data_IF_154824040092
#
_entry.id   IF_154824040092
#
_cell.length_a   1.000
_cell.length_b   1.000
_cell.length_c   1.000
_cell.angle_alpha   90.00
_cell.angle_beta   90.00
_cell.angle_gamma   90.00
#
_symmetry.space_group_name_H-M   'P 1'
#
loop_
_entity.id
_entity.type
_entity.pdbx_description
1 polymer ?
#
# COMPACT_ATOMS: atom_id res chain seq x y z
N UNK A 1 5.37 12.18 7.20
CA UNK A 1 6.31 13.83 6.62
C UNK A 1 6.99 14.21 7.21
N UNK A 2 7.73 14.13 8.61
CA UNK A 2 7.83 15.16 9.64
C UNK A 2 9.11 14.95 10.41
N UNK A 3 10.07 13.75 9.68
CA UNK A 3 11.28 13.47 10.92
C UNK A 3 12.60 13.57 10.00
N UNK A 4 12.26 13.97 8.53
CA UNK A 4 13.56 14.11 7.56
C UNK A 4 13.93 15.44 7.13
N UNK A 5 13.32 16.39 7.47
CA UNK A 5 13.68 18.02 7.54
C UNK A 5 14.33 18.34 8.42
N UNK A 6 14.61 17.73 9.68
CA UNK A 6 15.48 18.20 10.79
C UNK A 6 16.85 17.54 10.78
N UNK A 7 17.92 16.81 9.62
CA UNK A 7 18.68 16.07 8.91
C UNK A 7 19.17 17.47 8.14
N UNK A 8 18.97 18.06 7.77
CA UNK A 8 19.22 19.20 6.42
C UNK A 8 19.81 20.80 7.44
N UNK A 9 19.65 21.24 8.23
CA UNK A 9 19.81 21.92 9.38
C UNK A 9 21.03 21.94 10.11
N UNK A 10 22.02 21.74 9.83
CA UNK A 10 23.06 22.52 10.58
C UNK A 10 24.38 22.44 10.48
N UNK A 11 25.42 23.29 10.49
CA UNK A 11 26.69 22.97 9.85
C UNK A 11 27.58 23.98 8.67
N UNK A 12 26.98 25.09 8.89
CA UNK A 12 28.21 25.82 7.48
C UNK A 12 28.73 26.46 8.98
N UNK A 13 29.87 25.91 9.43
CA UNK A 13 31.04 26.51 9.80
C UNK A 13 33.11 26.67 8.99
N UNK A 14 33.38 27.41 9.07
CA UNK A 14 34.43 27.18 7.87
C UNK A 14 35.74 26.45 8.44
N UNK A 15 36.13 25.65 7.41
CA UNK A 15 38.06 25.29 7.15
C UNK A 15 38.03 25.35 5.89
N UNK A 16 39.45 26.24 5.56
CA UNK A 16 40.08 26.30 4.64
C UNK A 16 40.68 25.29 4.41
N UNK A 17 40.97 24.45 3.39
CA UNK A 17 41.88 23.43 3.23
C UNK A 17 41.90 22.41 1.59
N UNK A 18 42.28 22.33 0.73
CA UNK A 18 42.42 21.36 -0.35
C UNK A 18 41.38 20.01 0.12
N UNK A 19 41.48 19.15 0.78
CA UNK A 19 40.88 18.54 1.12
C UNK A 19 39.08 18.18 1.28
N UNK A 20 38.64 19.70 1.46
CA UNK A 20 37.46 19.60 2.07
C UNK A 20 36.55 19.60 0.42
N UNK A 21 37.32 19.83 -0.92
CA UNK A 21 36.14 19.54 -2.13
C UNK A 21 35.84 17.81 -2.19
N UNK A 22 36.76 17.31 -1.58
CA UNK A 22 36.11 15.41 -2.07
C UNK A 22 35.43 15.11 -0.16
N UNK A 23 35.79 15.69 0.14
CA UNK A 23 34.89 15.35 1.33
C UNK A 23 33.56 15.62 1.12
N UNK A 24 33.34 16.76 0.52
CA UNK A 24 32.02 17.60 -0.04
C UNK A 24 31.41 16.56 -0.98
N UNK A 25 32.70 16.11 -2.16
CA UNK A 25 32.01 15.09 -2.85
C UNK A 25 31.27 14.07 -2.48
N UNK A 26 32.15 13.68 -2.24
CA UNK A 26 32.03 12.27 -1.49
C UNK A 26 30.41 12.13 -0.62
N UNK A 27 30.24 13.18 0.30
CA UNK A 27 28.82 13.01 0.95
C UNK A 27 27.35 13.55 -0.26
N UNK A 28 27.95 14.18 -0.93
CA UNK A 28 26.68 14.71 -2.00
C UNK A 28 26.68 12.95 -2.97
N UNK A 29 27.86 12.52 -3.48
CA UNK A 29 27.10 11.14 -4.24
C UNK A 29 26.65 10.10 -2.89
N UNK A 30 26.62 9.70 -1.29
CA UNK A 30 26.07 9.49 -0.81
C UNK A 30 24.45 9.69 -0.54
N UNK A 31 24.40 11.15 -0.48
CA UNK A 31 22.82 11.57 -0.97
C UNK A 31 22.22 10.67 -1.79
N UNK A 32 22.88 11.24 -3.25
CA UNK A 32 22.15 10.75 -4.44
C UNK A 32 22.16 9.14 -4.15
N UNK A 33 22.95 8.18 -3.94
CA UNK A 33 23.22 7.45 -3.86
C UNK A 33 21.63 6.47 -3.08
N UNK A 34 21.29 7.14 -1.57
CA UNK A 34 20.41 7.04 -0.69
C UNK A 34 19.35 7.54 -1.24
N UNK A 35 18.79 8.37 -2.03
CA UNK A 35 17.75 8.64 -2.72
C UNK A 35 17.36 8.24 -4.12
N UNK A 36 18.29 7.43 -4.57
CA UNK A 36 18.29 6.88 -5.58
C UNK A 36 18.03 5.29 -5.15
N UNK A 37 17.98 4.56 -4.81
CA UNK A 37 17.44 4.00 -3.64
C UNK A 37 16.56 3.32 -3.43
N UNK A 38 16.20 4.52 -2.70
CA UNK A 38 14.81 4.65 -1.79
C UNK A 38 13.98 4.88 -3.04
N UNK A 39 14.13 6.01 -4.05
CA UNK A 39 13.33 5.95 -5.40
C UNK A 39 13.08 4.70 -6.13
N UNK A 40 14.41 4.03 -6.32
CA UNK A 40 14.09 2.35 -7.31
C UNK A 40 13.22 1.92 -5.92
N UNK A 41 13.11 1.36 -4.98
CA UNK A 41 12.72 1.07 -3.42
C UNK A 41 10.85 1.44 -4.14
N UNK A 42 10.48 2.83 -3.60
CA UNK A 42 8.75 3.31 -4.14
C UNK A 42 8.42 2.51 -5.88
N UNK A 43 9.17 2.80 -6.74
CA UNK A 43 9.13 2.60 -8.09
C UNK A 43 8.69 1.08 -8.40
N UNK A 44 9.35 -0.17 -7.58
CA UNK A 44 9.05 -1.88 -7.60
C UNK A 44 7.57 -2.04 -6.32
N UNK A 45 7.57 -1.33 -5.74
CA UNK A 45 6.35 -0.75 -4.99
C UNK A 45 4.77 -0.77 -5.41
N UNK A 46 5.26 0.14 -5.93
CA UNK A 46 4.29 0.37 -7.10
C UNK A 46 3.99 0.07 -8.32
N UNK A 47 4.53 -0.38 -8.82
CA UNK A 47 4.39 -1.58 -9.63
C UNK A 47 3.71 -2.53 -9.53
N UNK A 48 4.01 -3.46 -8.19
CA UNK A 48 3.21 -4.37 -7.84
C UNK A 48 1.66 -4.05 -7.08
N UNK A 49 1.54 -2.36 -6.52
CA UNK A 49 0.37 -2.14 -6.27
C UNK A 49 -0.61 -1.87 -7.27
N UNK A 50 0.24 -1.96 -8.72
CA UNK A 50 -0.63 -1.02 -9.91
C UNK A 50 -1.36 -2.30 -10.74
N UNK A 51 -0.89 -3.60 -10.18
CA UNK A 51 -2.25 -4.50 -10.03
C UNK A 51 -3.87 -4.23 -10.08
N UNK A 52 -3.82 -3.34 -8.76
CA UNK A 52 -5.11 -3.44 -8.27
C UNK A 52 -5.44 -2.13 -8.85
N UNK A 53 -4.51 -1.09 -8.81
CA UNK A 53 -4.19 0.08 -8.68
C UNK A 53 -4.93 0.57 -9.76
N UNK A 54 -4.44 0.26 -10.80
CA UNK A 54 -4.25 0.66 -12.03
C UNK A 54 -5.42 -0.61 -12.77
N UNK A 55 -6.30 -1.53 -12.07
CA UNK A 55 -7.48 -2.63 -12.94
C UNK A 55 -8.42 -1.48 -13.30
N UNK A 56 -8.29 -1.76 -14.44
CA UNK A 56 -10.73 -0.75 -14.63
C UNK A 56 -11.56 -1.32 -13.78
N UNK A 57 -11.78 0.34 -13.52
CA UNK A 57 -13.46 0.41 -12.75
C UNK A 57 -14.61 -0.15 -13.40
N UNK A 58 -15.38 -0.71 -12.82
CA UNK A 58 -16.05 -0.73 -13.56
C UNK A 58 -17.26 0.55 -13.62
N UNK A 59 -18.33 0.58 -14.91
CA UNK A 59 -19.19 1.71 -14.82
C UNK A 59 -20.35 1.92 -13.90
N UNK A 60 -20.66 3.61 -13.88
CA UNK A 60 -21.45 3.64 -12.45
C UNK A 60 -20.96 3.38 -10.76
N UNK A 61 -19.25 3.46 -11.13
CA UNK A 61 -18.59 3.52 -10.13
C UNK A 61 -17.92 3.89 -9.76
N UNK A 62 -17.56 5.13 -8.58
CA UNK A 62 -16.18 6.11 -8.35
C UNK A 62 -15.47 5.19 -7.46
N UNK A 63 -14.16 5.81 -7.36
CA UNK A 63 -13.28 5.76 -6.40
C UNK A 63 -13.03 6.57 -4.98
N UNK A 64 -13.71 6.32 -4.19
CA UNK A 64 -13.17 7.32 -3.12
C UNK A 64 -12.02 7.48 -2.36
N UNK A 65 -11.07 6.05 -2.56
CA UNK A 65 -10.05 6.30 -1.91
C UNK A 65 -9.19 4.93 -2.16
N UNK A 66 -8.31 5.19 -2.45
CA UNK A 66 -7.20 4.33 -2.85
C UNK A 66 -5.60 4.69 -2.18
N UNK A 67 -4.96 3.44 -1.60
CA UNK A 67 -3.58 3.51 -1.20
C UNK A 67 -3.11 2.13 -1.64
N UNK A 68 -1.55 2.20 -1.11
CA UNK A 68 -0.63 1.17 -0.71
C UNK A 68 0.03 1.15 0.21
N UNK A 69 0.17 -0.04 1.22
CA UNK A 69 1.34 -0.20 2.27
C UNK A 69 2.14 -1.44 1.86
N UNK A 70 3.34 -1.30 2.33
CA UNK A 70 4.07 -2.35 2.16
C UNK A 70 5.07 -2.65 3.63
N UNK A 71 5.44 -4.31 3.57
CA UNK A 71 6.24 -4.63 4.67
C UNK A 71 5.32 -4.48 6.25
N UNK A 72 3.58 -4.50 5.76
CA UNK A 72 2.39 -5.41 6.75
C UNK A 72 3.09 -6.78 6.99
N UNK A 73 2.90 -7.15 8.13
CA UNK A 73 3.11 -8.20 8.73
C UNK A 73 1.87 -8.93 8.98
N UNK A 74 1.28 -9.96 7.87
CA UNK A 74 0.02 -10.59 8.10
C UNK A 74 0.68 -11.86 8.71
N UNK A 75 -0.38 -12.16 8.96
CA UNK A 75 -0.76 -13.65 9.90
C UNK A 75 0.48 -13.65 11.30
N UNK A 76 0.76 -12.49 11.68
CA UNK A 76 1.08 -12.02 13.10
C UNK A 76 0.25 -11.95 14.00
N UNK A 77 -0.22 -12.23 14.73
CA UNK A 77 -1.81 -12.61 15.71
C UNK A 77 -0.50 -11.85 16.82
N UNK A 78 -1.33 -11.11 17.91
CA UNK A 78 -1.05 -10.87 18.96
C UNK A 78 0.20 -11.62 20.04
N UNK A 79 0.44 -12.65 19.89
CA UNK A 79 1.21 -13.97 20.70
C UNK A 79 2.35 -14.81 19.49
N UNK A 80 2.16 -14.33 17.86
CA UNK A 80 2.53 -14.84 16.98
C UNK A 80 3.73 -14.72 15.93
N UNK A 81 4.62 -15.57 16.20
CA UNK A 81 5.90 -15.69 15.33
C UNK A 81 5.36 -15.87 13.81
N UNK A 82 5.92 -15.26 13.22
CA UNK A 82 5.94 -15.93 11.84
C UNK A 82 5.08 -15.01 10.28
N UNK A 83 4.43 -13.54 10.88
CA UNK A 83 3.97 -13.27 9.84
C UNK A 83 4.86 -12.62 8.80
N UNK A 84 5.00 -12.59 7.42
CA UNK A 84 5.60 -12.58 6.26
C UNK A 84 5.19 -11.16 5.95
N UNK A 85 6.52 -9.92 5.45
CA UNK A 85 6.39 -9.14 4.86
C UNK A 85 5.61 -8.96 3.90
N UNK A 86 4.49 -8.49 3.34
CA UNK A 86 3.58 -8.30 2.45
C UNK A 86 3.24 -6.77 2.38
N UNK A 87 2.90 -6.54 0.92
CA UNK A 87 2.16 -5.66 -0.04
C UNK A 87 0.86 -5.83 -0.24
N UNK A 88 -0.04 -4.60 0.72
CA UNK A 88 -1.49 -4.76 1.06
C UNK A 88 -1.33 -3.04 0.01
N UNK A 89 -2.76 -3.67 -1.81
CA UNK A 89 -3.05 -2.70 -2.08
C UNK A 89 -4.27 -2.26 -1.77
N UNK A 90 -5.04 -1.18 -1.56
CA UNK A 90 -6.37 -1.48 -1.35
C UNK A 90 -7.25 -0.13 -2.37
N UNK A 91 -8.10 -0.25 -3.01
CA UNK A 91 -9.33 0.50 -3.27
C UNK A 91 -10.78 0.38 -3.20
N UNK A 92 -10.92 1.79 -2.29
CA UNK A 92 -12.57 1.99 -2.02
C UNK A 92 -13.21 2.15 -2.87
N UNK A 93 -14.40 1.30 -3.05
CA UNK A 93 -15.26 2.27 -4.25
C UNK A 93 -17.04 2.47 -4.15
N UNK A 94 -17.16 3.46 -4.34
CA UNK A 94 -18.85 3.78 -4.32
C UNK A 94 -19.54 3.39 -5.65
N UNK A 95 -20.61 2.43 -5.59
CA UNK A 95 -20.75 1.39 -6.86
C UNK A 95 -22.85 1.64 -6.57
N UNK A 96 -23.33 1.77 -7.87
CA UNK A 96 -24.32 1.03 -8.26
C UNK A 96 -24.98 0.06 -8.73
N UNK A 97 -23.79 -0.93 -8.95
CA UNK A 97 -23.73 -2.38 -9.21
C UNK A 97 -24.37 -2.62 -8.58
N UNK A 98 -25.04 -4.32 -8.40
CA UNK A 98 -25.21 -5.47 -7.26
C UNK A 98 -24.06 -6.14 -7.34
N UNK A 99 -23.58 -6.28 -5.98
CA UNK A 99 -22.69 -7.28 -5.37
C UNK A 99 -22.44 -8.55 -6.10
N UNK A 100 -22.96 -9.12 -6.98
CA UNK A 100 -22.55 -9.98 -7.99
C UNK A 100 -22.08 -9.71 -9.03
N UNK A 101 -22.51 -8.08 -9.82
CA UNK A 101 -21.57 -7.54 -11.11
C UNK A 101 -20.01 -7.12 -10.08
N UNK A 102 -20.26 -6.56 -9.20
CA UNK A 102 -18.76 -6.42 -8.46
C UNK A 102 -17.69 -7.52 -8.24
N UNK A 103 -18.78 -8.63 -7.88
CA UNK A 103 -17.56 -9.86 -7.89
C UNK A 103 -17.20 -10.01 -8.94
N UNK A 104 -17.96 -10.51 -10.24
CA UNK A 104 -18.00 -11.50 -11.24
C UNK A 104 -16.59 -10.15 -12.29
N UNK A 105 -16.39 -8.87 -12.24
CA UNK A 105 -15.27 -7.82 -12.09
C UNK A 105 -14.39 -8.29 -11.37
N UNK A 106 -13.96 -8.36 -10.45
CA UNK A 106 -13.06 -8.26 -9.84
C UNK A 106 -12.36 -9.80 -9.40
N UNK A 107 -13.28 -10.89 -9.22
CA UNK A 107 -13.26 -12.06 -8.88
C UNK A 107 -12.15 -13.14 -10.27
N UNK A 108 -11.55 -12.29 -10.65
CA UNK A 108 -10.42 -13.06 -11.80
C UNK A 108 -9.09 -12.87 -11.76
N UNK A 109 -8.45 -12.01 -10.38
CA UNK A 109 -7.53 -12.00 -9.85
C UNK A 109 -7.33 -11.75 -8.44
N UNK A 110 -6.79 -12.83 -7.80
CA UNK A 110 -6.27 -13.01 -6.12
C UNK A 110 -6.84 -12.01 -5.34
N UNK A 111 -7.84 -10.80 -5.91
CA UNK A 111 -8.57 -9.84 -4.81
C UNK A 111 -9.55 -10.06 -4.21
N UNK A 112 -8.97 -10.06 -3.34
CA UNK A 112 -10.14 -10.06 -2.07
C UNK A 112 -11.03 -8.85 -2.40
N UNK A 113 -12.94 -9.35 -2.12
CA UNK A 113 -13.66 -8.17 -2.10
C UNK A 113 -14.78 -7.85 -0.74
N UNK A 114 -14.46 -7.33 0.18
CA UNK A 114 -15.26 -6.84 1.06
C UNK A 114 -16.36 -6.09 0.92
N UNK A 115 -17.27 -6.28 1.23
CA UNK A 115 -18.73 -5.62 1.31
C UNK A 115 -18.97 -5.10 2.81
N UNK A 116 -19.68 -3.71 2.93
CA UNK A 116 -19.65 -2.95 3.90
C UNK A 116 -20.36 -4.07 5.10
N UNK A 117 -19.81 -3.78 6.40
CA UNK A 117 -20.62 -4.93 7.11
C UNK A 117 -19.66 -6.63 7.50
N UNK A 118 -19.17 -6.61 6.72
CA UNK A 118 -17.89 -8.15 6.57
C UNK A 118 -16.59 -7.67 6.56
N UNK A 119 -16.22 -6.28 6.53
CA UNK A 119 -14.85 -5.82 6.43
C UNK A 119 -14.35 -5.41 8.01
N UNK A 120 -13.27 -5.53 8.30
CA UNK A 120 -12.64 -5.23 9.85
C UNK A 120 -11.62 -4.60 9.32
N UNK A 121 -11.19 -3.57 9.25
CA UNK A 121 -9.73 -2.17 9.72
C UNK A 121 -8.97 -2.53 10.32
N UNK A 122 -7.85 -2.97 9.97
CA UNK A 122 -7.01 -3.42 11.02
C UNK A 122 -5.67 -2.28 10.51
N UNK A 123 -4.94 -2.01 11.64
CA UNK A 123 -3.93 -0.95 11.65
C UNK A 123 -2.86 -1.00 12.68
N UNK A 124 -1.32 -0.68 12.28
CA UNK A 124 -0.71 -1.65 12.62
C UNK A 124 0.10 -0.14 13.87
N UNK A 125 1.22 -0.49 14.64
CA UNK A 125 2.21 0.66 15.23
C UNK A 125 2.57 2.15 14.04
N UNK A 126 2.51 1.77 12.95
CA UNK A 126 3.36 2.46 11.69
C UNK A 126 2.26 3.13 10.92
N UNK A 127 1.27 2.86 11.64
CA UNK A 127 -0.26 3.47 10.56
C UNK A 127 -0.37 2.92 9.46
N UNK A 128 -0.27 1.61 8.76
CA UNK A 128 -0.36 0.97 8.04
C UNK A 128 -1.82 0.38 7.96
N UNK A 129 -2.50 -0.13 6.98
CA UNK A 129 -3.47 -0.55 7.12
C UNK A 129 -4.20 -1.49 6.21
N UNK A 130 -4.76 -2.22 6.54
CA UNK A 130 -5.87 -3.47 5.78
C UNK A 130 -6.27 -3.74 5.97
N UNK A 131 -7.13 -4.28 5.29
CA UNK A 131 -8.93 -5.08 5.55
C UNK A 131 -9.19 -6.68 5.80
N UNK A 132 -9.56 -6.96 7.09
CA UNK A 132 -9.82 -8.64 7.42
C UNK A 132 -11.24 -8.84 7.08
N UNK A 133 -11.85 -9.79 6.81
CA UNK A 133 -13.04 -9.84 7.83
C UNK A 133 -13.87 -11.41 6.66
N UNK A 134 -14.90 -11.37 6.94
CA UNK A 134 -15.39 -12.36 6.16
C UNK A 134 -16.30 -12.18 4.30
N UNK A 135 -14.97 -12.84 3.67
CA UNK A 135 -15.67 -12.73 1.99
C UNK A 135 -17.02 -13.73 1.63
N UNK A 136 -17.80 -12.52 1.45
CA UNK A 136 -19.23 -13.38 1.04
C UNK A 136 -18.78 -14.26 -0.61
N UNK A 137 -19.82 -15.50 0.24
CA UNK A 137 -19.29 -16.51 -1.04
C UNK A 137 -20.62 -15.81 -1.97
N UNK A 138 -20.15 -16.89 -3.31
CA UNK A 138 -20.93 -16.01 -4.87
C UNK A 138 -22.36 -16.30 -4.46
N UNK A 139 -23.11 -17.62 -3.72
CA UNK A 139 -24.34 -18.19 -3.44
C UNK A 139 -24.81 -17.13 -2.28
N UNK A 140 -24.10 -16.31 -1.75
CA UNK A 140 -24.83 -15.26 -0.77
C UNK A 140 -24.91 -14.06 -1.03
N UNK A 141 -24.19 -13.53 -2.62
CA UNK A 141 -24.41 -11.91 -3.40
C UNK A 141 -25.71 -11.86 -3.68
N UNK A 142 -25.83 -10.52 -2.93
CA UNK A 142 -26.78 -9.75 -4.21
C UNK A 142 -26.86 -9.73 -5.54
N UNK A 143 -27.79 -9.71 -6.37
CA UNK A 143 -28.18 -9.89 -7.55
C UNK A 143 -28.67 -8.25 -7.56
N UNK A 144 -29.54 -7.61 -6.66
CA UNK A 144 -29.85 -5.83 -6.78
C UNK A 144 -28.92 -5.15 -7.02
N UNK A 145 -29.86 -4.28 -7.94
CA UNK A 145 -28.90 -3.05 -8.57
C UNK A 145 -28.86 -1.97 -7.29
N UNK A 146 -28.25 -1.29 -6.93
CA UNK A 146 -28.14 -0.14 -5.94
C UNK A 146 -28.38 1.59 -6.54
N UNK A 147 -28.80 1.65 -7.33
CA UNK A 147 -28.86 2.69 -7.96
C UNK A 147 -29.31 4.10 -7.09
N UNK A 148 -30.29 3.54 -6.28
CA UNK A 148 -30.59 4.67 -5.18
C UNK A 148 -29.78 4.88 -3.71
N UNK A 149 -29.21 3.88 -3.80
CA UNK A 149 -28.40 4.03 -2.77
C UNK A 149 -27.04 3.40 -3.04
N UNK A 150 -25.96 4.00 -3.73
CA UNK A 150 -24.71 3.38 -3.83
C UNK A 150 -24.21 2.51 -2.41
N UNK A 151 -23.06 1.39 -2.78
CA UNK A 151 -22.92 0.73 -1.83
C UNK A 151 -21.32 1.18 -2.07
N UNK A 152 -20.60 0.78 -1.18
CA UNK A 152 -19.46 1.04 -0.58
C UNK A 152 -18.85 -0.09 -0.74
N UNK A 153 -17.88 -1.01 -1.13
CA UNK A 153 -17.03 -1.97 -1.48
C UNK A 153 -15.85 -1.86 -1.37
N UNK A 154 -15.19 -2.32 -0.87
CA UNK A 154 -13.32 -2.76 -0.49
C UNK A 154 -12.90 -3.59 -1.66
N UNK A 155 -11.90 -3.19 -2.37
CA UNK A 155 -11.18 -4.24 -3.15
C UNK A 155 -9.42 -4.16 -2.78
N UNK A 156 -9.26 -5.62 -1.95
CA UNK A 156 -7.85 -5.40 -1.84
C UNK A 156 -7.30 -6.47 -2.53
N UNK A 157 -6.10 -6.56 -2.61
CA UNK A 157 -4.63 -6.97 -3.50
C UNK A 157 -3.39 -7.07 -2.56
N UNK A 158 -3.35 -8.23 -2.07
CA UNK A 158 -2.12 -8.93 -1.42
C UNK A 158 -1.19 -9.70 -2.17
N UNK A 159 0.09 -9.58 -1.51
CA UNK A 159 1.25 -10.20 -2.26
C UNK A 159 2.47 -10.20 -1.25
N UNK A 160 2.21 -11.59 -0.54
CA UNK A 160 3.64 -11.65 -0.17
C UNK A 160 4.89 -11.31 -0.89
N UNK A 161 5.86 -10.88 -0.67
CA UNK A 161 7.00 -10.41 -1.08
C UNK A 161 8.53 -11.20 -0.14
N UNK A 162 9.52 -11.71 -0.34
CA UNK A 162 10.21 -12.15 0.12
C UNK A 162 11.88 -11.87 -0.61
N UNK A 163 11.76 -10.51 -0.67
CA UNK A 163 12.78 -9.70 -1.28
C UNK A 163 14.33 -9.21 -0.14
N UNK A 164 15.28 -9.83 -0.11
CA UNK A 164 16.64 -10.18 0.17
C UNK A 164 16.78 -8.56 0.55
N UNK A 165 16.41 -7.13 0.07
CA UNK A 165 17.00 -6.04 0.06
C UNK A 165 15.57 -5.04 0.75
N UNK A 166 14.36 -5.62 1.44
CA UNK A 166 13.94 -4.67 1.96
C UNK A 166 13.81 -4.86 3.19
N UNK A 167 14.91 -5.64 4.46
CA UNK A 167 15.49 -5.28 5.79
C UNK A 167 15.05 -4.07 5.64
N UNK A 168 14.22 -3.26 6.52
CA UNK A 168 14.71 -1.91 7.13
C UNK A 168 15.37 -2.20 8.28
N UNK A 169 16.85 -2.55 8.42
CA UNK A 169 16.94 -2.19 9.92
C UNK A 169 16.66 -1.39 10.75
N UNK A 170 15.59 -1.14 11.13
CA UNK A 170 15.19 -0.78 12.53
C UNK A 170 15.33 -1.40 13.75
#
# INVERSE_FOLDING_TARGET
>A
MHFFIKAVFFYGTERKGDNNCYISLCWVIRIIYVLCFHWSGIWLRRKYADKLLEYKVPEKTEVIEQDFDYGVIYGGGPWGNGGYPTLVAYKRILTELSEKEIFDHYNTKDFEIYFKGAEELKKNNNNQIWYEGYIKKEDALSTEENNEHPIEVIIQYRTEFSYPFFIDFY
#
